data_IF_561568318158
#
_entry.id   IF_561568318158
#
_cell.length_a   1.000
_cell.length_b   1.000
_cell.length_c   1.000
_cell.angle_alpha   90.00
_cell.angle_beta   90.00
_cell.angle_gamma   90.00
#
_symmetry.space_group_name_H-M   'P 1'
#
loop_
_entity.id
_entity.type
_entity.pdbx_description
1 polymer ?
#
# COMPACT_ATOMS: atom_id res chain seq x y z
N UNK A 1 1.74 -48.32 25.55
CA UNK A 1 1.70 -48.84 23.89
C UNK A 1 2.15 -49.68 23.75
N UNK A 2 1.38 -50.95 23.52
CA UNK A 2 1.85 -51.59 23.24
C UNK A 2 1.86 -52.14 21.32
N UNK A 3 2.54 -53.40 20.83
CA UNK A 3 2.34 -53.27 19.10
C UNK A 3 1.56 -53.89 18.73
N UNK A 4 0.24 -53.86 19.70
CA UNK A 4 -1.42 -54.09 18.92
C UNK A 4 -1.63 -52.85 18.32
N UNK A 5 -0.97 -51.72 18.54
CA UNK A 5 -2.05 -50.41 17.87
C UNK A 5 -1.46 -50.37 16.77
N UNK A 6 -3.15 -50.45 15.46
CA UNK A 6 -3.07 -50.73 14.04
C UNK A 6 -2.21 -49.12 13.53
N UNK A 7 -2.31 -48.42 14.08
CA UNK A 7 -1.52 -47.17 14.10
C UNK A 7 0.25 -46.52 14.46
N UNK A 8 0.77 -48.13 15.26
CA UNK A 8 2.04 -48.00 15.48
C UNK A 8 2.60 -48.40 13.86
N UNK A 9 3.40 -47.17 13.39
CA UNK A 9 4.01 -46.85 12.50
C UNK A 9 5.79 -47.88 13.64
N UNK A 10 6.35 -48.54 12.51
CA UNK A 10 7.92 -48.36 13.44
C UNK A 10 8.90 -47.50 13.44
N UNK A 11 9.38 -47.17 14.37
CA UNK A 11 10.09 -45.53 14.23
C UNK A 11 11.41 -45.79 13.03
N UNK A 12 11.53 -45.22 12.04
CA UNK A 12 12.08 -45.15 10.94
C UNK A 12 13.66 -45.74 10.91
N UNK A 13 14.52 -46.43 10.51
CA UNK A 13 15.94 -46.72 10.44
C UNK A 13 16.63 -44.97 10.10
N UNK A 14 17.97 -44.95 11.06
CA UNK A 14 18.34 -44.10 11.68
C UNK A 14 19.11 -43.48 10.07
N UNK A 15 19.10 -43.98 9.53
CA UNK A 15 19.79 -43.61 7.90
C UNK A 15 18.25 -42.96 7.09
N UNK A 16 17.41 -43.18 7.45
CA UNK A 16 15.59 -42.80 7.16
C UNK A 16 15.44 -41.62 7.73
N UNK A 17 15.73 -41.17 8.77
CA UNK A 17 15.65 -39.89 9.79
C UNK A 17 16.66 -39.24 9.64
N UNK A 18 18.11 -39.24 8.99
CA UNK A 18 19.21 -38.69 8.24
C UNK A 18 18.59 -38.24 6.88
N UNK A 19 17.86 -38.45 6.38
CA UNK A 19 17.51 -38.29 4.94
C UNK A 19 16.57 -37.53 4.95
N UNK A 20 15.66 -37.62 5.78
CA UNK A 20 14.18 -36.89 6.04
C UNK A 20 14.97 -35.15 6.85
N UNK A 21 15.41 -35.56 7.65
CA UNK A 21 16.33 -33.84 8.14
C UNK A 21 17.08 -33.66 7.02
N UNK A 22 18.21 -34.05 6.59
CA UNK A 22 18.64 -33.43 5.14
C UNK A 22 17.53 -32.78 4.04
N UNK A 23 16.66 -33.37 3.67
CA UNK A 23 15.89 -32.77 2.88
C UNK A 23 14.82 -31.44 3.71
N UNK A 24 14.56 -31.57 4.93
CA UNK A 24 14.09 -30.49 5.93
C UNK A 24 14.46 -29.47 5.53
N UNK A 25 16.32 -29.58 5.68
CA UNK A 25 17.11 -28.55 6.09
C UNK A 25 17.35 -27.67 4.51
N UNK A 26 17.10 -28.65 3.21
CA UNK A 26 17.45 -28.39 1.87
C UNK A 26 15.83 -27.33 1.70
N UNK A 27 14.81 -28.13 2.14
CA UNK A 27 13.52 -26.89 1.94
C UNK A 27 13.86 -25.94 2.73
N UNK A 28 14.05 -25.64 3.95
CA UNK A 28 13.79 -24.85 5.01
C UNK A 28 14.88 -23.66 4.43
N UNK A 29 16.52 -24.11 4.19
CA UNK A 29 17.46 -22.79 2.90
C UNK A 29 16.75 -22.56 1.56
N UNK A 30 15.52 -23.28 1.39
CA UNK A 30 15.36 -22.97 -0.31
C UNK A 30 14.23 -21.58 0.09
N UNK A 31 13.21 -21.93 1.33
CA UNK A 31 12.29 -20.90 1.47
C UNK A 31 13.24 -20.01 1.75
N UNK A 32 13.74 -19.79 2.97
CA UNK A 32 14.48 -18.58 3.55
C UNK A 32 15.61 -17.87 2.10
N UNK A 33 15.93 -18.46 1.09
CA UNK A 33 16.36 -18.08 0.23
C UNK A 33 15.40 -16.94 -0.77
N UNK A 34 14.00 -17.76 -0.93
CA UNK A 34 12.90 -17.09 -1.45
C UNK A 34 12.10 -15.81 -0.69
N UNK A 35 12.15 -16.35 0.56
CA UNK A 35 11.58 -15.24 1.43
C UNK A 35 12.33 -13.55 1.49
N UNK A 36 14.02 -14.06 1.26
CA UNK A 36 15.19 -12.88 1.11
C UNK A 36 14.88 -12.11 0.09
N UNK A 37 14.37 -13.27 -1.24
CA UNK A 37 14.43 -12.72 -2.73
C UNK A 37 13.56 -11.85 -2.48
N UNK A 38 12.13 -12.00 -1.74
CA UNK A 38 10.62 -11.86 -1.79
C UNK A 38 10.78 -9.91 -1.10
N UNK A 39 11.40 -10.31 0.21
CA UNK A 39 11.43 -8.67 1.06
C UNK A 39 12.19 -8.06 0.46
N UNK A 40 13.42 -8.66 -0.35
CA UNK A 40 14.18 -7.55 -1.38
C UNK A 40 13.82 -6.81 -2.63
N UNK A 41 12.85 -7.37 -2.94
CA UNK A 41 12.18 -7.05 -4.37
C UNK A 41 10.74 -6.20 -3.86
N UNK A 42 10.08 -6.56 -3.13
CA UNK A 42 9.26 -5.47 -2.07
C UNK A 42 10.03 -4.51 -1.04
N UNK A 43 10.78 -4.21 -0.69
CA UNK A 43 11.62 -3.08 -0.18
C UNK A 43 11.93 -2.53 -1.37
N UNK A 44 12.61 -2.91 -2.80
CA UNK A 44 13.16 -1.88 -3.89
C UNK A 44 11.40 -1.58 -4.47
N UNK A 45 10.60 -2.26 -4.42
CA UNK A 45 9.10 -1.84 -5.28
C UNK A 45 8.75 -0.75 -4.29
N UNK A 46 9.12 -0.76 -2.96
CA UNK A 46 8.87 0.42 -2.20
C UNK A 46 9.03 1.84 -2.23
N UNK A 47 10.65 1.77 -2.48
CA UNK A 47 11.25 3.20 -2.97
C UNK A 47 11.03 3.82 -3.98
N UNK A 48 10.40 2.40 -5.68
CA UNK A 48 9.74 3.40 -6.44
C UNK A 48 8.80 3.67 -6.61
N UNK A 49 8.23 3.43 -6.03
CA UNK A 49 6.60 3.40 -6.19
C UNK A 49 6.64 4.57 -5.32
N UNK A 50 7.10 4.92 -4.01
CA UNK A 50 7.17 6.34 -3.13
C UNK A 50 7.75 7.06 -4.11
N UNK A 51 9.15 6.86 -4.57
CA UNK A 51 9.86 8.26 -5.37
C UNK A 51 8.47 8.72 -6.80
N UNK A 52 8.17 7.97 -7.89
CA UNK A 52 7.19 8.25 -8.45
C UNK A 52 5.74 8.54 -8.18
N UNK A 53 4.94 8.20 -7.31
CA UNK A 53 3.92 8.65 -6.88
C UNK A 53 4.22 10.17 -5.95
N UNK A 54 5.18 10.22 -5.23
CA UNK A 54 5.65 11.57 -4.52
C UNK A 54 6.00 12.62 -5.51
N UNK A 55 6.51 12.05 -6.61
CA UNK A 55 7.08 12.83 -7.26
C UNK A 55 5.93 13.09 -8.45
N UNK A 56 5.35 12.50 -9.38
CA UNK A 56 3.87 12.54 -9.35
C UNK A 56 2.86 12.98 -9.07
N UNK A 57 2.55 13.49 -7.79
CA UNK A 57 1.48 14.05 -6.87
C UNK A 57 1.75 15.23 -7.18
N UNK A 58 3.34 15.56 -6.49
CA UNK A 58 3.99 17.09 -6.20
C UNK A 58 4.13 18.03 -7.95
N UNK A 59 4.27 16.81 -8.93
CA UNK A 59 3.66 17.55 -10.72
C UNK A 59 2.76 18.20 -10.49
N UNK A 60 1.34 16.93 -10.75
CA UNK A 60 0.34 17.45 -10.90
C UNK A 60 -0.38 18.22 -9.68
N UNK A 61 -0.10 18.34 -8.78
CA UNK A 61 -0.45 19.20 -7.92
C UNK A 61 0.00 20.87 -8.21
N UNK A 62 1.45 20.76 -8.82
CA UNK A 62 2.33 22.18 -9.07
C UNK A 62 1.43 22.72 -10.59
N UNK A 63 1.22 21.57 -11.18
CA UNK A 63 0.61 21.80 -12.83
C UNK A 63 -0.84 22.48 -12.35
N UNK A 64 -1.72 21.82 -11.40
CA UNK A 64 -2.75 22.03 -11.52
C UNK A 64 -3.16 23.33 -10.58
N UNK A 65 -2.08 23.58 -9.44
CA UNK A 65 -2.23 24.89 -8.93
C UNK A 65 -2.18 26.17 -9.68
N UNK A 66 -0.80 26.01 -10.49
CA UNK A 66 -0.64 26.80 -11.93
C UNK A 66 -1.55 26.87 -12.91
N UNK A 67 -2.18 26.27 -13.14
CA UNK A 67 -3.62 26.26 -14.04
C UNK A 67 -4.66 26.81 -13.53
N UNK A 68 -4.92 26.28 -12.70
CA UNK A 68 -6.44 27.45 -11.59
C UNK A 68 -5.55 28.90 -11.82
N UNK A 69 -4.32 29.04 -11.23
CA UNK A 69 -4.13 30.58 -10.89
C UNK A 69 -3.75 31.44 -12.05
N UNK A 70 -3.59 30.38 -13.71
CA UNK A 70 -3.50 31.29 -14.86
C UNK A 70 -5.19 31.03 -15.43
N UNK A 71 -5.97 30.40 -15.29
CA UNK A 71 -7.22 30.53 -15.46
C UNK A 71 -8.00 31.64 -14.94
N UNK A 72 -7.63 32.08 -13.87
CA UNK A 72 -7.98 33.41 -13.27
C UNK A 72 -7.76 34.40 -13.53
N UNK A 73 -6.36 34.56 -14.39
CA UNK A 73 -5.98 35.67 -14.91
C UNK A 73 -6.78 35.83 -16.63
N UNK A 74 -6.77 34.45 -16.91
CA UNK A 74 -7.62 34.29 -18.03
C UNK A 74 -8.73 34.96 -18.48
N UNK A 75 -9.91 34.69 -17.28
CA UNK A 75 -11.60 34.87 -17.22
C UNK A 75 -11.58 36.28 -16.45
N UNK A 76 -11.48 37.28 -17.66
CA UNK A 76 -11.86 38.37 -17.40
C UNK A 76 -13.97 38.58 -17.06
N UNK A 77 -14.10 39.49 -16.15
CA UNK A 77 -15.93 39.30 -16.38
C UNK A 77 -16.14 38.11 -15.48
N UNK A 78 -15.40 37.33 -14.82
CA UNK A 78 -16.22 36.26 -13.58
C UNK A 78 -15.69 36.50 -11.95
N UNK A 79 -16.88 35.99 -11.55
CA UNK A 79 -16.91 36.55 -10.36
C UNK A 79 -16.08 36.20 -9.48
N UNK A 80 -15.16 37.10 -9.00
CA UNK A 80 -13.63 36.86 -8.08
C UNK A 80 -14.12 35.99 -6.98
N UNK A 81 -14.85 35.79 -6.27
CA UNK A 81 -15.15 34.59 -5.28
C UNK A 81 -15.07 33.25 -6.42
N UNK A 82 -15.49 32.86 -7.13
CA UNK A 82 -15.58 31.70 -8.04
C UNK A 82 -13.98 31.24 -8.09
N UNK A 83 -12.96 31.74 -8.69
CA UNK A 83 -11.33 30.89 -8.53
C UNK A 83 -10.70 31.13 -7.56
N UNK A 84 -11.26 31.88 -5.97
CA UNK A 84 -10.72 31.80 -4.77
C UNK A 84 -11.58 30.26 -4.17
N UNK A 85 -13.09 29.98 -4.37
CA UNK A 85 -13.66 29.05 -4.02
C UNK A 85 -13.04 27.96 -4.77
N UNK A 86 -12.73 28.19 -5.95
CA UNK A 86 -12.17 26.90 -6.84
C UNK A 86 -10.55 26.28 -6.52
N UNK A 87 -9.98 27.32 -6.38
CA UNK A 87 -8.53 26.77 -5.47
C UNK A 87 -8.63 26.45 -4.15
N UNK A 88 -9.43 26.87 -3.22
CA UNK A 88 -10.03 25.81 -1.80
C UNK A 88 -10.66 24.46 -2.25
N UNK A 89 -11.29 24.36 -3.20
CA UNK A 89 -11.96 22.97 -3.11
C UNK A 89 -10.56 22.14 -3.95
N UNK A 90 -9.38 22.70 -5.03
CA UNK A 90 -8.38 22.03 -5.61
C UNK A 90 -7.56 21.96 -3.95
N UNK A 91 -7.14 22.80 -3.15
CA UNK A 91 -6.62 22.44 -2.24
C UNK A 91 -7.10 20.90 -1.23
N UNK A 92 -8.27 21.40 -1.30
CA UNK A 92 -9.08 20.02 -0.45
C UNK A 92 -8.72 18.96 -1.11
N UNK A 93 -8.70 18.88 -2.47
CA UNK A 93 -8.30 17.74 -3.04
C UNK A 93 -7.42 17.61 -3.08
N UNK A 94 -6.18 17.70 -3.12
CA UNK A 94 -4.54 17.87 -2.83
C UNK A 94 -4.71 17.10 -1.52
N UNK A 95 -4.80 17.72 -0.49
CA UNK A 95 -4.53 17.06 0.84
C UNK A 95 -5.39 15.70 1.00
N UNK A 96 -6.99 15.24 0.55
CA UNK A 96 -7.22 14.40 0.17
C UNK A 96 -6.07 13.15 -0.66
N UNK A 97 -5.72 13.43 -1.66
CA UNK A 97 -4.87 12.57 -2.61
C UNK A 97 -3.40 12.78 -1.82
N UNK A 98 -2.92 13.88 -0.99
CA UNK A 98 -1.61 13.41 -0.06
C UNK A 98 -2.13 12.47 1.12
N UNK A 99 -3.27 12.42 1.47
CA UNK A 99 -3.74 11.39 2.93
C UNK A 99 -3.87 10.05 2.19
N UNK A 100 -4.33 9.43 1.33
CA UNK A 100 -4.77 8.59 0.24
C UNK A 100 -3.03 7.81 0.25
N UNK A 101 -1.87 8.78 -0.17
CA UNK A 101 -0.68 8.33 -0.22
C UNK A 101 -0.23 8.01 1.07
N UNK A 102 -0.26 8.99 2.15
CA UNK A 102 -0.18 8.40 3.49
C UNK A 102 -0.45 6.95 3.85
N UNK A 103 -1.68 6.60 3.15
CA UNK A 103 -2.24 5.48 3.84
C UNK A 103 -1.49 4.30 3.03
N UNK A 104 -1.05 4.47 1.78
CA UNK A 104 -0.34 2.91 0.91
C UNK A 104 0.98 3.38 1.31
N UNK A 105 1.55 4.35 1.54
CA UNK A 105 3.05 4.34 2.56
C UNK A 105 3.15 3.36 3.47
N UNK A 106 2.16 3.49 4.28
CA UNK A 106 1.87 2.76 5.93
C UNK A 106 2.28 1.60 5.28
N UNK A 107 1.08 1.02 5.06
CA UNK A 107 0.46 -0.31 4.10
C UNK A 107 1.97 -1.39 3.71
N UNK A 108 2.72 -0.50 2.92
CA UNK A 108 4.09 -0.77 1.74
C UNK A 108 4.79 -0.56 2.79
N UNK A 109 5.21 -0.57 4.06
CA UNK A 109 6.21 -0.33 5.11
C UNK A 109 5.76 -1.35 5.96
N UNK A 110 4.35 -1.97 6.59
CA UNK A 110 3.49 -3.30 6.87
C UNK A 110 4.17 -4.37 5.95
N UNK A 111 3.95 -4.50 4.51
CA UNK A 111 4.14 -5.56 3.95
C UNK A 111 5.74 -5.87 4.31
N UNK A 112 6.85 -4.93 3.99
CA UNK A 112 8.05 -4.90 4.02
C UNK A 112 8.43 -5.57 4.88
N UNK A 113 7.82 -4.81 6.19
CA UNK A 113 8.20 -5.84 7.61
C UNK A 113 7.70 -6.84 7.64
N UNK A 114 6.86 -7.73 7.68
CA UNK A 114 5.85 -8.75 7.34
C UNK A 114 6.86 -9.81 7.05
N UNK A 115 7.14 -9.07 5.70
CA UNK A 115 7.95 -9.95 4.64
C UNK A 115 9.52 -10.33 5.17
N UNK A 116 10.17 -8.87 6.24
CA UNK A 116 11.80 -9.06 6.57
C UNK A 116 11.47 -10.09 7.66
N UNK A 117 10.19 -9.88 8.48
CA UNK A 117 10.47 -10.78 9.79
C UNK A 117 9.96 -12.42 9.66
N UNK A 118 9.22 -12.57 8.56
CA UNK A 118 9.22 -14.18 7.64
C UNK A 118 10.86 -14.53 7.60
N UNK A 119 11.36 -13.21 6.99
CA UNK A 119 13.09 -14.14 6.27
C UNK A 119 13.62 -14.49 7.56
N UNK A 120 13.72 -13.21 8.49
CA UNK A 120 14.32 -13.49 9.60
C UNK A 120 14.00 -14.96 10.41
N UNK A 121 12.53 -15.18 10.73
CA UNK A 121 11.93 -16.47 11.11
C UNK A 121 12.88 -17.79 10.19
N UNK A 122 12.87 -17.62 9.21
CA UNK A 122 13.05 -18.88 8.58
C UNK A 122 14.82 -18.71 8.50
N UNK A 123 15.33 -17.55 8.62
CA UNK A 123 16.88 -17.70 8.96
C UNK A 123 17.04 -18.62 10.58
N UNK A 124 16.10 -17.97 11.69
CA UNK A 124 15.89 -18.70 12.91
C UNK A 124 15.79 -20.14 12.47
N UNK A 125 14.76 -20.64 11.98
CA UNK A 125 14.31 -21.73 11.24
C UNK A 125 15.47 -23.00 10.83
N UNK A 126 16.53 -21.96 9.67
CA UNK A 126 17.57 -22.67 8.87
C UNK A 126 18.66 -22.99 10.62
N UNK A 127 18.47 -22.24 11.14
CA UNK A 127 20.00 -21.97 11.78
C UNK A 127 19.67 -23.28 13.24
N UNK A 128 18.40 -23.50 13.35
CA UNK A 128 17.57 -24.61 14.39
C UNK A 128 17.98 -26.26 13.52
N UNK A 129 18.15 -26.23 12.03
CA UNK A 129 17.95 -27.39 11.43
C UNK A 129 19.33 -28.01 11.90
N UNK A 130 19.92 -27.18 12.22
CA UNK A 130 21.45 -28.01 12.91
C UNK A 130 22.04 -28.58 13.77
N UNK A 131 20.75 -28.78 14.46
CA UNK A 131 20.40 -29.64 15.67
C UNK A 131 20.14 -30.98 15.45
N UNK A 132 20.60 -31.96 16.19
CA UNK A 132 19.79 -33.64 15.83
C UNK A 132 17.89 -33.73 16.71
N UNK A 133 17.85 -34.45 15.61
CA UNK A 133 16.50 -34.75 15.75
C UNK A 133 16.28 -35.16 17.21
N UNK A 134 15.11 -34.95 18.13
CA UNK A 134 14.90 -35.01 19.22
C UNK A 134 15.44 -34.16 20.04
N UNK A 135 16.02 -33.30 19.73
CA UNK A 135 16.78 -32.08 21.30
C UNK A 135 15.41 -31.20 20.88
N UNK A 136 15.74 -30.80 22.54
CA UNK A 136 15.17 -29.24 22.71
C UNK A 136 15.18 -27.97 21.25
N UNK A 137 15.98 -28.15 20.96
CA UNK A 137 16.00 -27.22 19.75
C UNK A 137 15.21 -27.62 18.39
N UNK A 138 15.35 -28.70 18.61
CA UNK A 138 14.43 -29.39 16.91
C UNK A 138 13.20 -29.32 17.39
N UNK A 139 12.35 -29.42 18.99
CA UNK A 139 11.36 -28.65 19.14
C UNK A 139 10.81 -27.44 18.56
N UNK A 140 12.07 -26.63 18.85
CA UNK A 140 11.70 -25.23 18.51
C UNK A 140 11.94 -25.13 16.58
N UNK A 141 12.26 -25.53 16.30
CA UNK A 141 12.04 -26.10 14.66
C UNK A 141 10.62 -25.97 14.21
N UNK A 142 9.65 -26.59 14.88
CA UNK A 142 8.54 -26.78 14.74
C UNK A 142 8.12 -25.49 14.82
N UNK A 143 7.85 -25.00 16.02
CA UNK A 143 7.39 -23.61 16.03
C UNK A 143 7.98 -22.44 15.32
N UNK A 144 9.22 -22.57 14.95
CA UNK A 144 9.56 -21.49 14.08
C UNK A 144 8.93 -21.40 12.25
N UNK A 145 8.56 -22.32 12.26
CA UNK A 145 8.26 -22.82 10.90
C UNK A 145 6.44 -22.65 11.00
N UNK A 146 5.73 -22.93 12.48
CA UNK A 146 4.50 -22.62 12.41
C UNK A 146 4.70 -20.81 12.27
N UNK A 147 5.33 -20.14 12.80
CA UNK A 147 5.22 -18.92 12.77
C UNK A 147 5.45 -18.43 11.50
N UNK A 148 6.34 -18.92 10.67
CA UNK A 148 6.83 -18.90 9.55
C UNK A 148 5.54 -19.12 8.73
N UNK A 149 4.70 -19.82 8.71
CA UNK A 149 3.51 -20.44 8.07
C UNK A 149 2.46 -19.16 8.00
N UNK A 150 2.11 -18.70 9.49
CA UNK A 150 1.22 -17.43 10.02
C UNK A 150 1.58 -16.31 9.18
N UNK A 151 2.51 -16.30 9.02
CA UNK A 151 3.03 -14.90 8.51
C UNK A 151 3.21 -15.25 6.49
N UNK A 152 3.25 -16.10 6.08
CA UNK A 152 2.71 -16.08 4.60
C UNK A 152 1.53 -15.82 4.56
N UNK A 153 0.12 -16.62 5.64
CA UNK A 153 -1.50 -17.08 4.98
C UNK A 153 -2.18 -15.05 5.68
N UNK A 154 -0.78 -14.02 6.01
CA UNK A 154 -1.46 -12.80 6.48
C UNK A 154 -1.78 -12.27 4.46
N UNK A 155 -2.61 -12.04 4.40
CA UNK A 155 -3.44 -11.07 3.19
C UNK A 155 -3.62 -9.41 3.27
N UNK A 156 -3.03 -8.82 2.51
CA UNK A 156 -3.18 -7.69 3.20
C UNK A 156 -4.37 -6.96 2.54
N UNK A 157 -5.17 -6.49 3.18
CA UNK A 157 -6.34 -6.22 2.07
C UNK A 157 -6.60 -5.26 1.42
N UNK A 158 -7.37 -4.54 0.32
CA UNK A 158 -7.15 -3.43 0.01
C UNK A 158 -7.92 -2.09 0.97
N UNK A 159 -6.71 -1.07 1.13
CA UNK A 159 -7.63 0.06 1.99
C UNK A 159 -8.56 0.44 1.53
N UNK A 160 -9.60 0.29 1.80
CA UNK A 160 -10.33 0.87 1.46
C UNK A 160 -10.83 2.33 1.58
N UNK A 161 -10.33 2.83 2.89
CA UNK A 161 -9.82 4.07 3.12
C UNK A 161 -8.78 5.12 2.50
N UNK A 162 -7.84 4.30 1.91
CA UNK A 162 -7.09 5.13 0.57
C UNK A 162 -8.21 5.37 -0.71
N UNK A 163 -8.78 4.18 -0.93
CA UNK A 163 -9.14 4.17 -2.49
C UNK A 163 -10.63 5.34 -2.29
N UNK A 164 -11.11 5.46 -1.08
CA UNK A 164 -12.54 6.78 -1.03
C UNK A 164 -11.73 7.86 -0.87
N UNK A 165 -9.97 8.13 -0.63
CA UNK A 165 -9.98 9.30 -0.26
C UNK A 165 -9.16 9.48 -1.97
N UNK A 166 -9.10 8.81 -2.77
CA UNK A 166 -8.19 9.09 -4.07
C UNK A 166 -9.86 9.16 -4.73
N UNK A 167 -10.91 9.06 -4.55
CA UNK A 167 -12.50 9.14 -5.10
C UNK A 167 -12.58 10.94 -4.68
N UNK A 168 -12.42 11.12 -3.56
CA UNK A 168 -12.67 12.26 -2.83
C UNK A 168 -11.95 13.06 -3.40
N UNK A 169 -10.70 13.40 -3.82
CA UNK A 169 -9.53 13.70 -4.26
C UNK A 169 -10.33 14.00 -5.84
N UNK A 170 -10.33 13.06 -6.41
CA UNK A 170 -11.24 13.53 -8.33
C UNK A 170 -12.05 14.13 -8.00
N UNK A 171 -13.39 14.20 -7.09
CA UNK A 171 -14.29 14.61 -6.81
C UNK A 171 -13.85 16.44 -6.72
N UNK A 172 -13.09 16.41 -5.34
CA UNK A 172 -13.22 17.94 -5.36
C UNK A 172 -12.32 18.51 -7.00
N UNK A 173 -11.09 17.84 -7.53
CA UNK A 173 -10.91 18.51 -8.56
C UNK A 173 -11.75 18.49 -10.22
N UNK A 174 -12.61 17.73 -9.86
CA UNK A 174 -13.67 17.34 -10.74
C UNK A 174 -14.66 18.86 -10.71
N UNK A 175 -15.15 19.05 -9.60
CA UNK A 175 -16.12 20.39 -8.71
C UNK A 175 -15.48 21.19 -8.97
N UNK A 176 -13.74 21.46 -8.79
CA UNK A 176 -13.39 22.94 -9.23
C UNK A 176 -13.38 23.59 -10.58
N UNK A 177 -12.86 22.61 -11.50
CA UNK A 177 -13.13 22.81 -12.69
C UNK A 177 -14.66 22.89 -12.93
N UNK A 178 -15.91 22.52 -12.82
CA UNK A 178 -17.25 22.83 -13.29
C UNK A 178 -17.54 23.63 -12.82
N UNK A 179 -17.40 24.02 -11.02
CA UNK A 179 -17.87 25.34 -10.60
C UNK A 179 -16.86 26.84 -11.25
N UNK A 180 -15.69 26.72 -12.18
CA UNK A 180 -15.17 27.70 -13.04
C UNK A 180 -15.98 27.36 -14.41
N UNK A 181 -16.43 26.23 -14.85
CA UNK A 181 -16.78 26.40 -16.16
C UNK A 181 -18.76 27.10 -16.05
N UNK A 182 -19.26 26.54 -15.22
CA UNK A 182 -20.17 27.09 -14.81
C UNK A 182 -20.50 28.63 -14.57
N UNK A 183 -19.59 29.34 -13.75
CA UNK A 183 -19.18 30.83 -13.86
C UNK A 183 -18.55 31.46 -14.51
N UNK A 184 -17.71 30.71 -15.79
CA UNK A 184 -17.51 31.30 -16.77
C UNK A 184 -18.88 31.52 -17.89
N UNK A 185 -19.70 30.40 -18.45
CA UNK A 185 -20.63 30.65 -18.87
C UNK A 185 -21.56 31.22 -17.93
N UNK A 186 -21.97 31.25 -16.69
CA UNK A 186 -23.30 32.57 -16.47
C UNK A 186 -22.54 33.78 -16.73
N UNK A 187 -21.19 34.26 -16.76
CA UNK A 187 -20.45 35.66 -16.65
C UNK A 187 -20.26 36.20 -18.56
N UNK A 188 -20.90 34.97 -19.58
CA UNK A 188 -21.47 35.38 -20.73
C UNK A 188 -22.72 35.71 -21.10
N UNK A 189 -24.10 35.41 -20.07
CA UNK A 189 -25.11 35.95 -20.29
C UNK A 189 -25.38 37.02 -19.29
N UNK A 190 -26.03 38.34 -19.70
CA UNK A 190 -25.96 39.64 -19.44
C UNK A 190 -26.49 38.84 -17.75
N UNK A 191 -26.71 39.75 -17.15
CA UNK A 191 -27.69 39.40 -15.41
C UNK A 191 -29.55 40.32 -15.98
N UNK A 192 -30.41 39.04 -15.76
CA UNK A 192 -31.39 39.36 -16.31
C UNK A 192 -31.85 40.99 -15.58
N UNK A 193 -32.41 41.90 -16.75
CA UNK A 193 -32.71 43.04 -16.03
C UNK A 193 -33.85 43.22 -14.59
N UNK A 194 -34.32 42.68 -13.89
CA UNK A 194 -34.56 42.41 -13.11
C UNK A 194 -33.40 41.98 -12.10
N UNK A 195 -32.78 41.52 -12.24
CA UNK A 195 -31.98 41.10 -11.07
C UNK A 195 -30.15 41.81 -11.85
N UNK A 196 -29.98 42.90 -11.19
CA UNK A 196 -28.76 43.39 -12.11
C UNK A 196 -27.61 43.63 -10.91
N UNK A 197 -28.34 42.99 -9.63
CA UNK A 197 -27.41 42.74 -8.73
C UNK A 197 -26.41 41.59 -8.64
N UNK A 198 -26.71 40.71 -9.83
CA UNK A 198 -26.00 39.69 -10.35
C UNK A 198 -24.65 39.75 -10.93
N UNK A 199 -24.60 41.01 -11.42
CA UNK A 199 -23.45 41.89 -12.24
C UNK A 199 -22.78 42.33 -11.30
N UNK A 200 -22.73 42.59 -10.09
CA UNK A 200 -22.14 43.38 -9.66
C UNK A 200 -21.18 42.48 -8.86
N UNK A 201 -20.92 41.39 -8.72
CA UNK A 201 -20.57 40.00 -7.95
C UNK A 201 -18.86 39.94 -8.35
#
# INVERSE_FOLDING_TARGET
>A
MTKEDPFHEPLPAETELEMRHAALREMVERDRQSAWQIAHYERSQRDEYTSKLRFGLATLNAASLVTVLNLSAAFAGMWPAAPVIAAGIYFLGTLSAGSSLFAHQTRLIELVGDTSARAMILDRAASLCAFPVGSAENARLGEAMEQAHAHAQKTFPLSMSAIYMQHTAALCWASAFLLLGVAKIASLFPAPAWAPWLAVG
#
